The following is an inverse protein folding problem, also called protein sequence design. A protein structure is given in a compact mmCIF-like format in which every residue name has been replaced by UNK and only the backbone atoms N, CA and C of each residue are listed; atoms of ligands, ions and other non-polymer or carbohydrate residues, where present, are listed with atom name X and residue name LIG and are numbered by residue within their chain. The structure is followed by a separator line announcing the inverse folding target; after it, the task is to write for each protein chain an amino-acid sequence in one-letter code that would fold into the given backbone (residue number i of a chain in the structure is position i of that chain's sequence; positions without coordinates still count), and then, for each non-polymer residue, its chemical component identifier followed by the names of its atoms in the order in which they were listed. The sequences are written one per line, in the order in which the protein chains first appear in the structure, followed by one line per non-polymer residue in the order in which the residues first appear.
data_IF_156748660640
#
_entry.id   IF_156748660640
#
_cell.length_a   1.000
_cell.length_b   1.000
_cell.length_c   1.000
_cell.angle_alpha   90.00
_cell.angle_beta   90.00
_cell.angle_gamma   90.00
#
_symmetry.space_group_name_H-M   'P 1'
#
loop_
_entity.id
_entity.type
_entity.pdbx_description
1 polymer ?
#
# COMPACT_ATOMS: atom_id res chain seq x y z
N UNK A 1 -23.89 14.70 6.87
CA UNK A 1 -23.41 12.85 6.50
C UNK A 1 -22.77 13.55 5.25
N UNK A 2 -20.95 13.33 4.95
CA UNK A 2 -20.49 13.13 3.50
C UNK A 2 -21.52 11.97 2.80
N UNK A 3 -22.70 12.17 1.61
CA UNK A 3 -22.84 10.85 1.14
C UNK A 3 -22.09 11.01 -0.30
N UNK A 4 -21.56 11.79 -0.85
CA UNK A 4 -20.68 11.98 -2.02
C UNK A 4 -19.42 12.94 -1.39
N UNK A 5 -18.32 12.13 -2.21
CA UNK A 5 -16.56 12.68 -2.62
C UNK A 5 -16.03 13.09 -3.80
N UNK A 6 -15.85 14.70 -3.98
CA UNK A 6 -15.25 15.09 -5.14
C UNK A 6 -13.99 14.81 -4.89
N UNK A 7 -13.30 13.98 -6.00
CA UNK A 7 -12.13 13.53 -6.44
C UNK A 7 -11.70 13.72 -7.70
N UNK A 8 -10.13 13.57 -8.11
CA UNK A 8 -9.86 13.73 -9.56
C UNK A 8 -9.12 11.51 -9.32
N UNK A 9 -9.09 11.29 -10.24
CA UNK A 9 -8.16 9.71 -11.12
C UNK A 9 -7.37 10.71 -11.81
N UNK A 10 -5.92 10.67 -11.83
CA UNK A 10 -4.95 11.00 -12.88
C UNK A 10 -3.82 10.03 -13.28
N UNK A 11 -3.43 9.71 -13.84
CA UNK A 11 -2.07 8.81 -13.87
C UNK A 11 -1.16 10.01 -14.59
N UNK A 12 0.38 9.26 -14.61
CA UNK A 12 1.58 9.87 -15.14
C UNK A 12 2.33 8.56 -15.56
N UNK A 13 3.20 8.55 -16.49
CA UNK A 13 4.47 7.95 -16.95
C UNK A 13 5.50 8.13 -16.13
N UNK A 14 5.51 6.81 -15.12
CA UNK A 14 6.95 6.07 -14.25
C UNK A 14 8.00 7.18 -14.45
N UNK A 15 8.89 8.03 -13.94
CA UNK A 15 10.34 8.76 -13.80
C UNK A 15 10.93 8.81 -12.43
N UNK A 16 12.34 8.66 -13.02
CA UNK A 16 13.08 9.16 -11.44
C UNK A 16 12.46 9.92 -10.46
N UNK A 17 11.81 10.89 -11.42
CA UNK A 17 11.96 12.57 -10.26
C UNK A 17 10.74 11.86 -9.37
N UNK A 18 10.11 11.37 -9.47
CA UNK A 18 8.55 11.03 -8.84
C UNK A 18 9.55 10.13 -7.54
N UNK A 19 10.40 9.47 -7.40
CA UNK A 19 11.00 9.13 -6.33
C UNK A 19 11.83 10.02 -5.39
N UNK A 20 12.43 11.07 -5.94
CA UNK A 20 13.16 12.10 -5.48
C UNK A 20 12.09 13.18 -4.49
N UNK A 21 13.07 12.82 -3.08
CA UNK A 21 12.71 13.43 -1.62
C UNK A 21 11.80 14.61 -1.68
N UNK A 22 11.68 15.48 -3.03
CA UNK A 22 11.37 16.79 -2.76
C UNK A 22 10.07 16.66 -3.90
N UNK A 23 9.76 15.71 -4.19
CA UNK A 23 8.99 15.73 -5.56
C UNK A 23 7.45 16.07 -4.61
N UNK A 24 6.72 16.76 -5.58
CA UNK A 24 5.09 16.25 -4.39
C UNK A 24 4.23 16.60 -5.72
N UNK A 25 3.07 15.94 -5.68
CA UNK A 25 2.20 16.31 -7.25
C UNK A 25 2.05 17.79 -7.10
N UNK A 26 1.43 18.79 -6.23
CA UNK A 26 1.38 20.23 -5.96
C UNK A 26 2.17 20.96 -5.05
N UNK A 27 2.71 22.34 -5.68
CA UNK A 27 3.54 23.20 -4.72
C UNK A 27 2.79 23.67 -2.98
N UNK A 28 1.79 23.57 -2.94
CA UNK A 28 0.67 23.05 -1.37
C UNK A 28 0.86 22.26 -0.65
N UNK A 29 1.73 20.86 -1.31
CA UNK A 29 1.19 19.78 -0.38
C UNK A 29 2.59 19.12 0.27
N UNK A 30 2.44 18.62 0.99
CA UNK A 30 4.19 17.87 1.63
C UNK A 30 3.42 16.18 1.56
N UNK A 31 5.00 15.52 1.75
CA UNK A 31 5.08 14.30 2.21
C UNK A 31 4.24 14.00 3.24
N UNK A 32 3.35 13.13 3.61
CA UNK A 32 2.88 12.35 4.85
C UNK A 32 2.69 11.35 5.26
N UNK A 33 3.35 10.10 4.42
CA UNK A 33 3.84 9.09 4.26
C UNK A 33 4.19 8.10 3.42
N UNK A 34 5.38 7.12 3.51
CA UNK A 34 5.27 6.26 2.09
C UNK A 34 5.25 4.94 2.92
N UNK A 35 4.41 3.88 1.87
CA UNK A 35 4.61 2.30 2.03
C UNK A 35 5.11 1.73 0.81
N UNK A 36 6.02 1.07 1.55
CA UNK A 36 6.83 -0.12 0.46
C UNK A 36 6.38 -1.40 1.00
N UNK A 37 5.46 -2.30 -0.35
CA UNK A 37 5.33 -3.27 0.35
C UNK A 37 4.94 -4.22 -0.52
N UNK A 38 5.24 -5.07 -0.35
CA UNK A 38 5.30 -6.89 -1.51
C UNK A 38 4.17 -7.65 -0.74
N UNK A 39 4.25 -8.69 -1.95
CA UNK A 39 4.21 -10.13 -1.69
C UNK A 39 4.65 -11.01 -2.64
N UNK A 40 4.80 -11.83 -2.43
CA UNK A 40 5.83 -12.74 -3.24
C UNK A 40 5.78 -14.58 -2.85
N UNK A 41 5.46 -15.16 -3.31
CA UNK A 41 5.97 -16.56 -3.36
C UNK A 41 7.04 -17.63 -4.14
N UNK A 42 7.41 -18.31 -3.73
CA UNK A 42 8.50 -19.00 -3.87
C UNK A 42 7.85 -20.19 -4.93
N UNK A 43 8.87 -21.20 -5.35
CA UNK A 43 8.65 -22.03 -6.29
C UNK A 43 7.39 -23.37 -5.55
N UNK A 44 7.51 -23.42 -4.39
CA UNK A 44 6.44 -24.56 -3.39
C UNK A 44 5.20 -23.83 -3.02
N UNK A 45 5.11 -22.60 -3.55
CA UNK A 45 3.71 -22.02 -3.32
C UNK A 45 3.63 -21.22 -1.77
N UNK A 46 4.69 -21.12 -0.93
CA UNK A 46 4.33 -20.86 0.02
C UNK A 46 4.79 -18.72 -0.13
N UNK A 47 3.65 -17.78 0.37
CA UNK A 47 3.86 -16.72 0.02
C UNK A 47 4.40 -16.06 1.29
N UNK A 48 4.91 -14.79 0.82
CA UNK A 48 5.47 -13.67 1.97
C UNK A 48 5.09 -12.49 1.86
N UNK A 49 5.18 -11.45 2.87
CA UNK A 49 4.26 -9.80 3.04
C UNK A 49 6.07 -9.51 3.51
N UNK A 50 5.85 -8.86 2.67
CA UNK A 50 6.75 -7.17 3.48
C UNK A 50 5.93 -6.10 3.24
N UNK A 51 5.83 -5.29 4.43
CA UNK A 51 5.70 -3.88 4.72
C UNK A 51 6.34 -3.00 5.78
N UNK A 52 7.08 -1.78 4.75
CA UNK A 52 7.26 -0.87 5.71
C UNK A 52 7.21 0.28 5.54
N UNK A 53 6.86 0.74 6.77
CA UNK A 53 6.48 2.49 6.14
C UNK A 53 7.93 2.82 6.50
N UNK A 54 7.36 4.84 5.98
CA UNK A 54 8.71 5.68 5.85
C UNK A 54 7.74 6.85 6.10
N UNK A 55 8.77 7.92 6.15
CA UNK A 55 8.01 9.36 7.29
C UNK A 55 6.66 9.39 7.57
N UNK A 56 5.94 8.22 7.56
CA UNK A 56 4.26 8.99 8.24
C UNK A 56 4.06 8.98 9.11
N UNK A 57 5.05 8.42 10.70
CA UNK A 57 4.50 9.10 11.62
C UNK A 57 5.82 9.89 12.26
N UNK A 58 6.85 9.95 11.38
CA UNK A 58 7.77 10.74 11.79
C UNK A 58 8.62 11.44 10.42
N UNK A 59 9.27 12.46 9.90
CA UNK A 59 9.52 12.88 8.68
C UNK A 59 11.67 12.04 9.10
N UNK A 60 11.40 11.63 7.74
CA UNK A 60 13.14 11.09 7.97
C UNK A 60 13.30 9.59 8.80
N UNK A 61 12.29 8.82 9.35
CA UNK A 61 12.39 7.59 9.79
C UNK A 61 11.73 6.76 9.25
N UNK A 62 12.08 5.87 8.65
CA UNK A 62 11.03 3.98 8.94
C UNK A 62 11.12 3.16 9.55
N UNK A 63 10.14 2.62 9.61
CA UNK A 63 9.23 1.88 10.45
C UNK A 63 8.90 0.33 10.25
N UNK A 64 8.86 -0.39 11.00
CA UNK A 64 7.70 -1.57 11.28
C UNK A 64 6.93 -1.62 12.53
N UNK A 65 5.81 -1.52 12.57
CA UNK A 65 4.97 -1.12 13.71
C UNK A 65 4.30 -2.13 13.58
N UNK A 66 4.42 -2.94 14.61
CA UNK A 66 3.58 -4.51 15.50
C UNK A 66 2.01 -4.38 15.86
N UNK A 67 1.11 -4.98 15.28
CA UNK A 67 1.42 -6.10 14.41
C UNK A 67 0.75 -5.64 12.99
N UNK A 68 0.78 -4.24 12.26
CA UNK A 68 0.57 -4.09 11.30
C UNK A 68 1.43 -4.12 10.31
N UNK A 69 2.11 -4.06 10.03
CA UNK A 69 3.78 -3.15 9.32
C UNK A 69 4.94 -4.98 9.48
N UNK A 70 5.68 -5.38 8.68
CA UNK A 70 6.73 -6.04 8.60
C UNK A 70 6.47 -7.56 7.77
N UNK A 71 7.70 -8.59 7.71
CA UNK A 71 7.88 -9.38 7.41
C UNK A 71 7.46 -10.48 7.76
N UNK A 72 6.68 -11.60 7.05
CA UNK A 72 5.84 -12.55 7.17
C UNK A 72 5.53 -13.76 6.28
N UNK A 73 5.51 -14.69 6.92
CA UNK A 73 5.27 -15.85 6.29
C UNK A 73 3.67 -15.98 6.33
N UNK A 74 2.91 -15.80 5.16
CA UNK A 74 1.35 -16.11 4.92
C UNK A 74 0.72 -17.41 4.91
N UNK A 75 0.37 -18.19 5.69
CA UNK A 75 -0.30 -19.41 5.58
C UNK A 75 -1.34 -19.13 5.10
N UNK A 76 -2.02 -20.57 4.52
CA UNK A 76 -3.39 -20.56 4.17
C UNK A 76 -4.35 -20.90 5.40
N UNK A 77 -4.35 -19.68 6.31
CA UNK A 77 -5.31 -20.05 7.15
C UNK A 77 -5.75 -18.53 7.91
N UNK A 78 -6.82 -18.29 7.48
CA UNK A 78 -7.24 -16.87 7.59
C UNK A 78 -7.38 -16.53 9.71
N UNK A 79 -7.52 -17.79 10.37
CA UNK A 79 -7.60 -17.65 11.82
C UNK A 79 -6.46 -18.00 12.53
N UNK A 80 -5.36 -17.73 11.91
CA UNK A 80 -3.52 -17.67 12.31
C UNK A 80 -2.92 -16.44 11.76
N UNK A 81 -2.62 -16.11 13.23
CA UNK A 81 -1.58 -15.00 13.50
C UNK A 81 -0.30 -15.42 12.22
N UNK A 82 0.03 -14.60 11.10
CA UNK A 82 0.98 -14.92 10.61
C UNK A 82 2.42 -14.22 10.76
N UNK A 83 3.00 -15.74 11.47
CA UNK A 83 4.27 -15.36 12.26
C UNK A 83 5.37 -14.63 11.39
N UNK A 84 6.22 -13.14 11.93
CA UNK A 84 6.95 -12.67 11.51
C UNK A 84 8.30 -13.41 11.28
N UNK A 85 8.51 -13.45 9.86
CA UNK A 85 9.72 -13.92 9.24
C UNK A 85 11.33 -14.12 10.51
N UNK A 86 11.11 -12.74 10.63
CA UNK A 86 12.27 -12.53 11.82
C UNK A 86 12.22 -11.79 12.89
N UNK A 87 12.25 -12.29 14.15
CA UNK A 87 12.03 -11.90 15.29
C UNK A 87 12.58 -10.77 15.81
N UNK A 88 13.39 -9.78 15.59
CA UNK A 88 13.33 -8.69 15.87
C UNK A 88 12.36 -7.75 15.83
N UNK A 89 11.07 -8.04 14.50
CA UNK A 89 10.15 -7.11 13.87
C UNK A 89 8.94 -7.79 14.26
N UNK A 90 9.23 -8.99 15.39
CA UNK A 90 7.63 -9.12 15.91
C UNK A 90 7.15 -8.62 17.15
N UNK A 91 7.89 -8.08 18.42
CA UNK A 91 7.93 -7.96 19.56
C UNK A 91 7.74 -5.89 19.59
N UNK A 92 8.54 -5.53 19.23
CA UNK A 92 8.34 -3.57 19.24
C UNK A 92 8.09 -2.65 18.28
N UNK A 93 7.85 -2.09 18.22
CA UNK A 93 7.89 -1.00 16.82
C UNK A 93 9.09 -0.64 16.46
N UNK A 94 9.62 -0.82 15.26
CA UNK A 94 10.91 -0.82 14.93
C UNK A 94 10.86 0.77 14.09
N UNK A 95 11.76 1.25 14.65
CA UNK A 95 12.24 2.81 13.86
C UNK A 95 13.76 3.07 13.84
N UNK A 96 13.78 3.42 12.47
CA UNK A 96 14.99 3.82 11.96
C UNK A 96 15.01 4.96 11.37
N UNK A 97 16.72 5.88 10.94
CA UNK A 97 17.16 7.12 10.62
C UNK A 97 17.04 6.50 9.12
N UNK A 98 16.62 7.60 7.98
CA UNK A 98 17.01 7.37 6.79
C UNK A 98 17.77 8.56 6.44
N UNK A 99 19.16 7.95 5.61
CA UNK A 99 19.54 8.92 4.55
C UNK A 99 18.89 8.83 3.37
N UNK A 100 19.32 9.90 2.39
CA UNK A 100 18.74 10.15 1.49
C UNK A 100 19.66 10.83 0.39
N UNK A 101 20.23 9.67 -0.49
CA UNK A 101 21.00 10.12 -0.97
C UNK A 101 20.40 9.99 -2.81
N UNK A 102 21.01 11.39 -3.76
CA UNK A 102 20.46 11.80 -4.78
C UNK A 102 21.98 11.72 -5.98
N UNK A 103 21.82 10.80 -6.79
CA UNK A 103 23.34 10.91 -7.80
C UNK A 103 22.76 11.39 -9.10
N UNK A 104 22.02 12.17 -9.21
CA UNK A 104 21.09 12.22 -10.54
C UNK A 104 20.35 11.39 -11.12
N UNK A 105 21.29 9.95 -11.43
CA UNK A 105 20.59 8.88 -11.95
C UNK A 105 20.13 7.95 -11.38
N UNK A 106 20.15 7.79 -9.91
CA UNK A 106 19.44 6.86 -8.82
C UNK A 106 19.15 7.86 -7.49
N UNK A 107 18.31 7.30 -7.04
CA UNK A 107 17.51 7.99 -5.33
C UNK A 107 18.27 6.67 -4.88
N UNK A 108 18.50 6.77 -3.45
CA UNK A 108 18.56 5.61 -2.70
C UNK A 108 17.80 6.66 -1.32
N UNK A 109 17.21 5.60 -0.43
CA UNK A 109 16.87 5.38 0.86
C UNK A 109 17.70 4.86 1.80
N UNK A 110 18.68 4.95 2.59
CA UNK A 110 19.80 4.21 3.53
C UNK A 110 19.14 4.09 4.82
N UNK A 111 19.02 3.16 5.56
CA UNK A 111 18.76 2.72 6.86
C UNK A 111 19.77 1.56 7.34
N UNK A 112 20.27 1.02 8.88
CA UNK A 112 20.77 0.48 9.84
C UNK A 112 20.65 -1.33 8.82
N UNK A 113 19.02 -1.24 9.20
CA UNK A 113 18.67 -2.26 8.60
C UNK A 113 18.45 -2.91 6.72
N UNK A 114 18.72 -2.22 6.21
CA UNK A 114 18.63 -1.79 4.34
C UNK A 114 18.10 -0.79 3.61
N UNK A 115 17.79 -0.69 2.60
CA UNK A 115 17.93 0.59 1.86
C UNK A 115 17.07 0.06 0.64
N UNK A 116 16.46 0.96 -0.16
CA UNK A 116 15.69 0.83 -1.21
C UNK A 116 15.75 1.94 -2.34
N UNK A 117 16.21 1.89 -3.22
CA UNK A 117 17.09 2.11 -4.49
C UNK A 117 16.21 2.15 -5.70
N UNK A 118 15.95 3.34 -6.50
CA UNK A 118 15.34 3.33 -8.02
C UNK A 118 16.59 3.72 -9.01
N UNK A 119 16.90 3.46 -9.97
CA UNK A 119 17.59 3.60 -11.03
C UNK A 119 17.22 3.12 -12.52
N UNK A 120 18.03 3.43 -13.56
CA UNK A 120 17.84 3.05 -14.71
C UNK A 120 16.98 1.41 -14.70
N UNK A 121 17.49 0.72 -14.00
CA UNK A 121 17.40 -1.12 -14.12
C UNK A 121 15.83 -1.14 -13.30
N UNK A 122 15.45 -0.05 -12.47
CA UNK A 122 13.88 -0.28 -12.21
C UNK A 122 14.21 0.24 -10.23
N UNK A 123 13.64 -0.43 -9.33
CA UNK A 123 13.09 -0.74 -8.23
C UNK A 123 13.95 -1.55 -7.51
N UNK A 124 14.62 -1.50 -6.19
CA UNK A 124 15.43 -2.20 -5.54
C UNK A 124 15.47 -2.04 -3.67
N UNK A 125 14.79 -3.27 -3.46
CA UNK A 125 14.70 -3.10 -1.74
C UNK A 125 15.54 -4.47 -1.53
N UNK A 126 16.14 -4.10 -0.72
CA UNK A 126 17.23 -4.56 0.61
C UNK A 126 16.41 -4.34 2.10
N UNK A 127 16.49 -5.35 2.80
CA UNK A 127 15.86 -5.21 3.71
C UNK A 127 16.27 -6.50 4.94
N UNK A 128 16.17 -6.47 6.07
CA UNK A 128 16.18 -7.13 7.40
C UNK A 128 17.51 -7.76 7.27
N UNK A 129 18.80 -6.67 7.18
CA UNK A 129 19.80 -7.13 6.90
C UNK A 129 20.52 -7.85 5.28
N UNK A 130 19.46 -8.17 4.32
CA UNK A 130 20.12 -8.88 3.18
C UNK A 130 19.28 -9.79 3.25
N UNK A 131 18.58 -10.20 4.14
CA UNK A 131 17.68 -11.17 3.93
C UNK A 131 15.94 -11.17 3.37
N UNK A 132 16.01 -9.87 3.13
CA UNK A 132 14.66 -9.85 2.29
C UNK A 132 15.27 -8.52 0.83
N UNK A 133 14.96 -9.18 -0.75
CA UNK A 133 15.60 -8.58 -0.95
C UNK A 133 15.24 -9.20 -2.67
N UNK A 134 14.13 -7.93 -2.95
CA UNK A 134 13.30 -7.69 -4.10
C UNK A 134 13.85 -6.68 -5.23
N UNK A 135 13.84 -6.99 -6.32
CA UNK A 135 13.91 -6.27 -7.36
C UNK A 135 12.84 -6.16 -8.47
N UNK A 136 12.30 -5.02 -8.95
CA UNK A 136 11.26 -4.92 -9.45
C UNK A 136 11.03 -3.95 -10.87
N UNK A 137 10.15 -3.95 -11.36
CA UNK A 137 10.11 -3.14 -12.71
C UNK A 137 8.51 -2.19 -12.76
N UNK A 138 8.54 -1.41 -12.79
CA UNK A 138 7.20 -0.86 -12.64
C UNK A 138 6.20 -1.15 -14.13
N UNK A 139 4.84 -1.92 -13.81
CA UNK A 139 4.30 -2.63 -14.76
C UNK A 139 3.16 -1.38 -15.13
N UNK A 140 2.78 -0.50 -14.28
CA UNK A 140 1.73 0.72 -14.45
C UNK A 140 2.54 2.04 -14.42
N UNK A 141 0.86 2.60 -15.38
CA UNK A 141 1.33 3.97 -15.10
C UNK A 141 1.10 4.39 -13.34
N UNK A 142 2.00 5.20 -12.78
CA UNK A 142 1.82 6.43 -11.46
C UNK A 142 0.31 6.49 -11.49
N UNK A 143 -0.41 6.28 -10.65
CA UNK A 143 -1.69 6.90 -10.42
C UNK A 143 -2.01 7.45 -9.26
N UNK A 144 -2.61 8.83 -9.47
CA UNK A 144 -2.95 10.02 -8.41
C UNK A 144 -4.69 9.62 -7.97
N UNK A 145 -5.04 9.71 -7.08
CA UNK A 145 -6.18 10.01 -6.51
C UNK A 145 -6.00 11.53 -5.51
N UNK A 146 -6.60 12.40 -5.75
CA UNK A 146 -7.17 13.64 -5.22
C UNK A 146 -7.81 14.15 -4.80
N UNK A 147 -8.29 14.29 -3.44
CA UNK A 147 -9.31 14.96 -2.93
C UNK A 147 -9.29 16.44 -2.34
N UNK A 148 -10.10 17.46 -3.36
CA UNK A 148 -9.51 18.14 -2.96
C UNK A 148 -10.46 19.16 -1.13
N UNK A 149 -10.66 20.24 -0.98
CA UNK A 149 -10.87 20.29 0.55
C UNK A 149 -12.40 20.72 0.33
N UNK A 150 -13.26 20.19 0.99
CA UNK A 150 -14.59 20.14 0.58
C UNK A 150 -15.53 19.95 1.83
N UNK A 151 -16.57 20.55 1.73
CA UNK A 151 -18.06 20.19 3.13
C UNK A 151 -16.95 18.96 3.97
N UNK A 152 -16.92 18.86 5.10
CA UNK A 152 -16.89 17.83 5.50
C UNK A 152 -14.91 17.33 5.43
N UNK A 153 -14.48 17.78 5.12
CA UNK A 153 -13.03 16.71 4.35
C UNK A 153 -12.14 18.70 4.51
N UNK A 154 -11.28 18.64 5.91
CA UNK A 154 -10.85 19.75 5.88
C UNK A 154 -8.96 20.54 5.07
N UNK A 155 -8.81 19.22 4.18
CA UNK A 155 -7.45 18.85 4.21
C UNK A 155 -7.68 18.57 2.35
N UNK A 156 -6.76 19.72 1.48
CA UNK A 156 -5.96 18.39 0.54
C UNK A 156 -5.60 17.38 0.69
N UNK A 157 -5.54 16.14 -0.48
CA UNK A 157 -4.77 15.14 0.29
C UNK A 157 -4.75 14.55 -1.50
N UNK A 158 -3.41 14.43 -1.57
CA UNK A 158 -3.15 12.92 -3.00
C UNK A 158 -2.86 11.88 -2.47
N UNK A 159 -3.13 11.13 -3.02
CA UNK A 159 -2.74 9.59 -2.71
C UNK A 159 -1.91 8.86 -4.16
N UNK A 160 -0.67 8.34 -4.09
CA UNK A 160 -0.08 7.78 -5.09
C UNK A 160 0.00 6.29 -5.29
N UNK A 161 -0.47 5.36 -6.08
CA UNK A 161 0.06 4.14 -6.22
C UNK A 161 0.54 3.75 -7.42
N UNK A 162 1.21 2.51 -7.83
CA UNK A 162 2.03 2.11 -8.75
C UNK A 162 2.22 0.40 -8.71
N UNK A 163 1.98 -0.14 -9.32
CA UNK A 163 2.58 -1.91 -9.54
C UNK A 163 4.00 -1.74 -10.21
N UNK A 164 4.17 -2.61 -9.76
CA UNK A 164 5.54 -3.44 -10.13
C UNK A 164 4.99 -5.16 -9.83
N UNK A 165 5.76 -5.87 -10.92
CA UNK A 165 6.64 -6.97 -10.79
C UNK A 165 7.73 -6.93 -10.17
N UNK A 166 7.82 -8.48 -9.18
CA UNK A 166 8.95 -8.37 -8.38
C UNK A 166 9.70 -10.05 -8.29
N UNK A 167 10.80 -9.85 -8.46
CA UNK A 167 12.09 -11.11 -8.57
C UNK A 167 13.03 -10.58 -6.86
N UNK A 168 13.34 -11.92 -6.66
CA UNK A 168 14.40 -11.69 -6.01
C UNK A 168 14.44 -12.90 -4.81
N UNK A 169 14.94 -12.50 -3.43
CA UNK A 169 14.92 -13.66 -2.52
C UNK A 169 14.62 -13.78 -0.94
N UNK A 170 13.62 -14.31 0.16
CA UNK A 170 13.27 -14.08 1.31
C UNK A 170 14.46 -15.10 1.83
N UNK A 171 15.02 -14.21 2.60
CA UNK A 171 15.51 -16.01 3.32
C UNK A 171 16.75 -16.48 2.37
N UNK A 172 17.56 -16.26 1.42
CA UNK A 172 17.79 -16.99 0.44
C UNK A 172 17.06 -17.79 -0.51
N UNK A 173 15.53 -17.81 -0.24
CA UNK A 173 14.90 -18.65 -1.21
C UNK A 173 13.79 -17.93 -2.31
N UNK A 174 14.76 -18.19 -3.44
CA UNK A 174 14.08 -17.40 -4.66
C UNK A 174 12.46 -17.65 -4.52
N UNK A 175 12.34 -15.83 -4.71
CA UNK A 175 10.95 -15.68 -4.75
C UNK A 175 10.12 -14.66 -5.99
N UNK A 176 9.26 -14.67 -6.48
CA UNK A 176 8.71 -13.43 -7.12
C UNK A 176 6.67 -13.49 -6.94
N UNK A 177 6.30 -12.16 -7.88
CA UNK A 177 5.10 -11.54 -7.35
C UNK A 177 5.42 -10.31 -7.14
N UNK A 178 4.09 -9.71 -6.44
CA UNK A 178 3.85 -8.32 -6.60
C UNK A 178 4.47 -7.15 -5.51
N UNK A 179 5.02 -6.16 -5.94
CA UNK A 179 4.87 -5.28 -5.13
C UNK A 179 4.44 -3.31 -5.29
N UNK A 180 4.19 -2.67 -4.55
CA UNK A 180 3.60 -1.72 -4.90
C UNK A 180 4.61 -0.32 -3.60
N UNK A 181 4.63 0.85 -4.49
CA UNK A 181 4.64 1.64 -3.62
C UNK A 181 4.18 3.58 -3.64
N UNK A 182 3.63 3.09 -2.03
CA UNK A 182 2.36 3.76 -1.84
C UNK A 182 2.92 5.37 -1.35
N UNK A 183 2.13 6.54 -1.70
CA UNK A 183 2.19 7.41 -1.20
C UNK A 183 1.34 8.48 -0.74
N UNK A 184 1.32 8.88 0.51
CA UNK A 184 -0.03 10.51 0.57
C UNK A 184 0.91 11.26 0.78
N UNK A 185 0.07 12.65 -0.01
CA UNK A 185 0.84 13.87 0.04
C UNK A 185 -0.55 14.80 0.86
N UNK A 186 -0.14 15.40 1.53
CA UNK A 186 -1.47 16.70 2.54
C UNK A 186 -0.54 18.01 2.95
N UNK A 187 -1.56 18.28 3.70
CA UNK A 187 -0.46 19.78 4.25
C UNK A 187 0.79 19.48 4.85
N UNK A 188 1.85 20.61 4.57
CA UNK A 188 3.10 20.45 4.94
C UNK A 188 3.39 19.91 6.84
N UNK A 189 3.90 19.33 7.15
CA UNK A 189 3.74 18.88 8.91
C UNK A 189 2.56 17.85 9.04
N UNK A 190 1.68 17.28 8.66
CA UNK A 190 0.57 16.22 8.67
C UNK A 190 1.30 15.00 8.07
N UNK A 191 0.71 14.43 9.51
CA UNK A 191 1.30 12.43 9.03
C UNK A 191 -0.36 11.89 8.29
N UNK A 192 0.00 10.72 7.52
CA UNK A 192 -0.89 9.92 6.81
C UNK A 192 -2.16 9.76 7.84
N UNK A 193 -2.51 9.32 9.34
CA UNK A 193 -2.89 9.09 10.10
C UNK A 193 -3.78 10.87 10.27
N UNK A 194 -3.15 11.96 10.07
CA UNK A 194 -4.11 13.00 10.06
C UNK A 194 -4.62 13.91 8.44
N UNK A 195 -4.61 12.64 7.65
CA UNK A 195 -5.19 12.78 6.53
C UNK A 195 -6.94 12.62 6.55
N UNK A 196 -7.44 13.15 5.97
CA UNK A 196 -9.03 12.96 5.49
C UNK A 196 -8.96 11.60 4.49
N UNK A 197 -8.70 10.98 4.23
CA UNK A 197 -7.69 9.20 3.37
C UNK A 197 -8.67 8.60 4.51
N UNK A 198 -7.35 8.49 5.72
CA UNK A 198 -7.35 7.44 6.79
C UNK A 198 -8.26 7.83 7.80
N UNK A 199 -8.72 8.95 7.96
CA UNK A 199 -9.99 9.13 8.84
C UNK A 199 -11.41 9.65 8.62
N UNK A 200 -11.32 9.54 7.26
CA UNK A 200 -12.72 9.89 7.18
C UNK A 200 -13.51 8.91 5.51
N UNK A 201 -12.45 8.49 4.65
CA UNK A 201 -12.88 8.30 3.51
C UNK A 201 -12.52 6.44 3.31
N UNK A 202 -11.65 6.27 3.96
CA UNK A 202 -11.02 4.90 3.42
C UNK A 202 -12.18 3.90 4.78
N UNK A 203 -12.98 3.09 4.00
CA UNK A 203 -13.31 1.40 4.10
C UNK A 203 -12.56 0.82 3.65
N UNK A 204 -11.91 0.69 2.47
CA UNK A 204 -10.91 -0.27 1.53
C UNK A 204 -10.37 -0.04 0.73
N UNK A 205 -9.28 -0.77 1.05
CA UNK A 205 -8.27 -0.42 0.21
C UNK A 205 -7.61 -1.59 -0.53
N UNK A 206 -7.44 -1.58 -2.13
CA UNK A 206 -7.15 -3.21 -2.67
C UNK A 206 -6.06 -2.90 -3.21
N UNK A 207 -5.33 -3.71 -3.66
CA UNK A 207 -4.25 -3.54 -4.83
C UNK A 207 -3.91 -5.21 -5.15
N UNK A 208 -3.85 -5.29 -6.35
CA UNK A 208 -3.22 -7.13 -7.20
C UNK A 208 -3.12 -6.75 -8.54
N UNK A 209 -1.63 -7.84 -8.60
CA UNK A 209 -1.22 -8.53 -9.70
C UNK A 209 -1.67 -9.57 -9.96
N UNK A 210 -1.88 -9.65 -11.78
CA UNK A 210 -2.11 -11.08 -12.60
C UNK A 210 -1.02 -11.37 -13.33
N UNK A 211 -0.55 -12.37 -13.13
CA UNK A 211 0.49 -13.14 -14.14
C UNK A 211 -0.54 -14.43 -15.14
N UNK A 212 -0.45 -14.10 -16.31
CA UNK A 212 -1.38 -14.97 -17.07
C UNK A 212 -0.43 -15.97 -17.80
N UNK A 213 1.04 -15.90 -17.57
CA UNK A 213 2.13 -17.10 -17.66
C UNK A 213 2.42 -16.99 -19.18
N UNK A 214 2.27 -15.85 -19.97
CA UNK A 214 2.69 -15.41 -21.38
C UNK A 214 3.50 -14.69 -21.49
N UNK A 215 3.51 -14.05 -20.28
CA UNK A 215 4.69 -12.31 -19.95
C UNK A 215 3.32 -11.00 -19.99
N UNK A 216 2.26 -11.29 -20.05
CA UNK A 216 0.88 -10.50 -19.75
C UNK A 216 0.89 -10.69 -18.58
N UNK A 217 0.96 -9.28 -17.71
CA UNK A 217 0.40 -8.71 -17.13
C UNK A 217 -1.24 -8.26 -16.81
N UNK A 218 -1.77 -7.96 -15.58
CA UNK A 218 -3.21 -7.94 -15.09
C UNK A 218 -3.04 -7.05 -14.15
N UNK A 219 -3.91 -6.19 -13.37
CA UNK A 219 -3.73 -5.61 -12.37
C UNK A 219 -4.77 -4.83 -11.94
N UNK A 220 -4.22 -3.97 -10.61
CA UNK A 220 -5.10 -2.64 -10.27
C UNK A 220 -4.87 -2.48 -8.94
N UNK A 221 -5.07 -0.91 -8.18
CA UNK A 221 -5.53 -0.49 -7.04
C UNK A 221 -6.93 0.27 -6.71
N UNK A 222 -7.26 0.14 -5.79
CA UNK A 222 -8.93 0.83 -5.84
C UNK A 222 -8.57 1.08 -4.08
N UNK A 223 -10.04 2.35 -4.10
CA UNK A 223 -10.44 2.20 -2.65
C UNK A 223 -11.59 1.99 -2.69
N UNK A 224 -12.39 1.66 -1.55
CA UNK A 224 -13.77 1.79 -1.46
C UNK A 224 -14.32 2.66 -0.06
N UNK A 225 -14.72 3.71 -0.44
CA UNK A 225 -15.24 4.48 0.73
C UNK A 225 -15.98 3.52 1.72
N UNK A 226 -15.57 4.35 3.35
CA UNK A 226 -16.86 3.91 5.00
C UNK A 226 -17.99 4.08 4.87
N UNK A 227 -18.58 3.17 5.77
CA UNK A 227 -19.72 3.53 5.66
C UNK A 227 -20.94 3.83 4.37
N UNK A 228 -20.82 3.34 3.39
CA UNK A 228 -21.74 3.38 2.37
C UNK A 228 -21.20 4.84 1.42
N UNK A 229 -20.15 5.61 1.83
CA UNK A 229 -19.91 6.62 1.17
C UNK A 229 -19.61 6.47 0.07
N UNK A 230 -19.66 7.19 -1.13
CA UNK A 230 -19.59 7.35 -2.52
C UNK A 230 -18.23 8.17 -2.62
N UNK A 231 -17.26 6.85 -2.80
CA UNK A 231 -15.71 7.10 -3.06
C UNK A 231 -15.51 5.84 -3.29
N UNK A 232 -14.92 6.10 -4.91
CA UNK A 232 -14.59 4.95 -5.59
C UNK A 232 -13.43 4.91 -6.48
N UNK A 233 -12.23 5.71 -6.23
CA UNK A 233 -11.36 5.75 -6.96
C UNK A 233 -10.73 4.54 -7.48
N UNK A 234 -9.72 4.22 -8.52
CA UNK A 234 -8.59 3.32 -8.98
C UNK A 234 -8.47 2.72 -10.23
N UNK A 235 -7.70 1.73 -10.37
CA UNK A 235 -7.65 1.64 -11.93
C UNK A 235 -6.76 0.09 -11.88
N UNK A 236 -7.12 0.20 -13.66
CA UNK A 236 -6.50 -1.08 -13.82
C UNK A 236 -5.65 -1.17 -15.06
N UNK A 237 -4.68 -2.55 -14.61
CA UNK A 237 -3.97 -2.65 -15.60
C UNK A 237 -4.72 -3.88 -16.69
N UNK A 238 -3.89 -3.34 -18.04
CA UNK A 238 -4.81 -4.28 -18.96
C UNK A 238 -3.46 -4.23 -20.41
N UNK A 239 -2.97 -5.18 -20.31
CA UNK A 239 -2.31 -5.26 -21.84
C UNK A 239 -1.45 -4.13 -21.81
N UNK A 240 -0.70 -4.08 -20.87
CA UNK A 240 0.29 -2.46 -20.62
C UNK A 240 -0.58 -1.63 -20.57
N UNK A 241 -1.25 -1.44 -20.46
CA UNK A 241 -2.45 -0.05 -20.24
C UNK A 241 -2.93 0.37 -19.02
N UNK A 242 -2.83 1.20 -18.09
CA UNK A 242 -3.40 2.04 -17.54
C UNK A 242 -4.08 2.54 -17.47
N UNK A 243 -5.71 2.06 -17.04
CA UNK A 243 -7.01 2.87 -17.27
C UNK A 243 -7.32 3.52 -15.52
N UNK A 244 -8.15 4.84 -15.49
CA UNK A 244 -7.96 4.99 -14.46
C UNK A 244 -9.49 5.17 -13.97
N UNK A 245 -10.22 4.96 -13.05
CA UNK A 245 -11.37 4.99 -12.82
C UNK A 245 -12.00 5.87 -11.51
N UNK A 246 -13.35 6.21 -11.66
CA UNK A 246 -14.03 6.95 -10.44
C UNK A 246 -15.24 6.15 -9.94
N UNK A 247 -15.56 4.80 -10.37
CA UNK A 247 -16.87 4.37 -10.22
C UNK A 247 -16.72 2.73 -9.74
N UNK A 248 -15.64 2.80 -9.16
CA UNK A 248 -15.47 1.27 -8.39
C UNK A 248 -16.20 1.08 -7.58
N UNK A 249 -16.79 0.28 -7.13
CA UNK A 249 -17.86 -0.49 -6.09
C UNK A 249 -17.74 -2.11 -6.03
N UNK A 250 -17.06 -2.18 -4.70
CA UNK A 250 -16.44 -3.25 -3.77
C UNK A 250 -17.04 -3.73 -2.81
N UNK A 251 -17.44 -5.20 -2.54
CA UNK A 251 -18.26 -5.65 -1.75
C UNK A 251 -17.62 -7.26 -1.06
N UNK A 252 -17.24 -6.32 0.35
CA UNK A 252 -16.59 -7.52 0.90
C UNK A 252 -17.67 -8.38 1.36
N UNK A 253 -17.08 -10.12 1.25
CA UNK A 253 -17.88 -11.09 2.40
C UNK A 253 -16.93 -11.21 3.37
N UNK A 254 -17.55 -10.90 4.93
CA UNK A 254 -16.83 -11.06 5.85
C UNK A 254 -17.46 -12.89 6.81
N UNK A 255 -16.28 -13.46 7.45
CA UNK A 255 -16.93 -13.87 8.12
C UNK A 255 -17.11 -14.03 9.69
N UNK A 256 -17.46 -14.36 10.78
CA UNK A 256 -18.25 -14.10 12.13
C UNK A 256 -16.94 -13.39 13.01
N UNK A 257 -15.97 -13.41 12.43
CA UNK A 257 -14.78 -12.74 13.02
C UNK A 257 -14.27 -11.52 12.55
N UNK A 258 -15.22 -11.34 10.85
CA UNK A 258 -15.30 -9.83 10.34
C UNK A 258 -13.80 -9.55 9.92
N UNK A 259 -13.11 -10.80 9.80
CA UNK A 259 -12.36 -10.87 8.54
C UNK A 259 -12.82 -10.96 7.07
N UNK A 260 -12.07 -10.55 5.99
CA UNK A 260 -12.29 -10.29 4.86
C UNK A 260 -12.40 -11.74 4.26
N UNK A 261 -13.56 -12.60 3.49
CA UNK A 261 -13.12 -14.03 2.91
C UNK A 261 -13.05 -13.89 1.40
N UNK A 262 -14.00 -13.34 0.90
CA UNK A 262 -14.18 -12.93 -0.36
C UNK A 262 -14.19 -11.41 -0.83
N UNK A 263 -14.01 -11.03 -1.77
CA UNK A 263 -14.70 -9.82 -2.40
C UNK A 263 -14.95 -9.74 -3.95
N UNK A 264 -16.09 -9.08 -4.17
CA UNK A 264 -16.58 -8.74 -5.04
C UNK A 264 -16.37 -7.51 -6.16
N UNK A 265 -15.80 -7.34 -6.52
CA UNK A 265 -15.52 -5.73 -7.45
C UNK A 265 -16.38 -5.63 -8.43
N UNK A 266 -16.68 -3.88 -9.24
CA UNK A 266 -17.00 -3.45 -10.55
C UNK A 266 -16.20 -2.44 -10.51
N UNK A 267 -15.52 -2.53 -11.70
CA UNK A 267 -14.75 -1.10 -12.25
C UNK A 267 -14.49 -1.10 -14.15
N UNK A 268 -14.95 0.32 -14.31
CA UNK A 268 -15.67 0.29 -15.20
C UNK A 268 -16.65 -0.65 -15.85
N UNK A 269 -16.09 -1.75 -17.25
CA UNK A 269 -17.24 -2.33 -17.65
C UNK A 269 -16.73 -3.76 -16.70
N UNK A 270 -15.87 -3.84 -16.12
CA UNK A 270 -15.52 -5.16 -15.81
C UNK A 270 -15.85 -5.47 -13.81
N UNK A 271 -15.40 -6.67 -13.67
CA UNK A 271 -15.96 -7.38 -12.68
C UNK A 271 -14.50 -8.29 -12.59
N UNK A 272 -14.45 -8.70 -10.79
CA UNK A 272 -13.41 -9.63 -10.15
C UNK A 272 -13.85 -10.11 -9.36
N UNK A 273 -13.46 -11.14 -8.87
CA UNK A 273 -14.18 -12.06 -8.25
C UNK A 273 -12.62 -12.32 -7.25
N UNK A 274 -12.18 -12.45 -5.83
CA UNK A 274 -11.30 -12.59 -4.85
C UNK A 274 -11.42 -13.88 -3.64
N UNK A 275 -10.70 -14.44 -3.49
CA UNK A 275 -10.97 -15.51 -2.13
C UNK A 275 -9.55 -15.19 -1.52
N UNK A 276 -9.86 -14.94 -0.12
CA UNK A 276 -8.51 -14.64 0.43
C UNK A 276 -8.72 -15.70 1.73
N UNK A 277 -7.53 -16.01 1.78
CA UNK A 277 -7.39 -17.40 2.79
C UNK A 277 -5.93 -16.85 3.55
N UNK A 278 -5.45 -15.86 3.86
CA UNK A 278 -4.30 -15.82 4.70
C UNK A 278 -4.72 -14.25 5.33
N UNK A 279 -4.23 -13.86 6.64
CA UNK A 279 -3.83 -12.93 6.98
C UNK A 279 -2.74 -12.11 7.53
N UNK A 280 -2.43 -11.53 7.42
CA UNK A 280 -0.88 -10.51 7.28
C UNK A 280 -1.47 -9.76 8.66
N UNK A 281 -2.00 -9.24 8.83
CA UNK A 281 -2.41 -8.35 10.42
C UNK A 281 -3.45 -8.49 10.41
N UNK A 282 -4.43 -7.62 11.55
CA UNK A 282 -5.75 -7.49 11.95
C UNK A 282 -6.14 -6.79 10.81
N UNK A 283 -5.67 -6.28 9.83
CA UNK A 283 -6.56 -5.71 8.65
C UNK A 283 -6.07 -5.73 7.01
N UNK A 284 -5.14 -6.81 7.51
CA UNK A 284 -4.17 -7.11 5.96
C UNK A 284 -4.56 -8.65 5.49
N UNK A 285 -5.82 -8.86 4.71
CA UNK A 285 -5.84 -9.60 3.79
C UNK A 285 -5.23 -10.29 2.73
N UNK A 286 -4.95 -11.75 1.99
CA UNK A 286 -4.13 -11.91 0.98
C UNK A 286 -4.86 -12.83 0.60
N UNK A 287 -5.00 -13.15 -0.91
CA UNK A 287 -5.75 -14.22 -1.63
C UNK A 287 -5.22 -14.23 -3.25
N UNK A 288 -6.14 -14.89 -4.10
CA UNK A 288 -5.54 -14.94 -5.26
C UNK A 288 -7.38 -14.41 -6.16
N UNK A 289 -6.85 -13.68 -7.22
CA UNK A 289 -8.45 -13.52 -8.17
C UNK A 289 -8.73 -14.58 -8.45
N UNK A 290 -9.91 -14.81 -8.29
CA UNK A 290 -11.11 -16.51 -8.60
C UNK A 290 -11.58 -16.18 -9.95
N UNK A 291 -12.30 -15.14 -9.81
CA UNK A 291 -12.63 -14.94 -11.76
C UNK A 291 -12.65 -13.71 -11.98
N UNK A 292 -13.13 -13.28 -13.38
CA UNK A 292 -13.01 -12.13 -14.02
C UNK A 292 -13.98 -11.87 -14.82
N UNK A 293 -14.75 -10.91 -15.67
CA UNK A 293 -15.32 -10.67 -17.08
C UNK A 293 -14.31 -11.01 -18.22
N UNK A 294 -13.08 -10.60 -17.93
CA UNK A 294 -12.24 -10.81 -18.81
C UNK A 294 -11.96 -12.03 -19.63
N UNK A 295 -12.70 -12.74 -18.28
CA UNK A 295 -12.67 -14.39 -19.13
C UNK A 295 -11.38 -15.76 -18.97
N UNK A 296 -10.24 -14.73 -18.97
CA UNK A 296 -8.80 -15.28 -18.35
C UNK A 296 -8.26 -15.19 -17.36
N UNK A 297 -8.53 -16.52 -16.76
CA UNK A 297 -7.79 -17.30 -15.72
C UNK A 297 -6.33 -17.03 -15.19
N UNK A 298 -5.80 -16.08 -14.71
CA UNK A 298 -4.03 -16.00 -13.84
C UNK A 298 -3.77 -17.20 -13.97
N UNK A 299 -2.27 -17.60 -13.99
CA UNK A 299 -1.98 -18.38 -13.83
C UNK A 299 -1.07 -18.38 -12.29
N UNK A 300 -0.66 -17.10 -11.60
CA UNK A 300 -0.25 -16.69 -10.56
C UNK A 300 -1.05 -15.42 -10.43
N UNK A 301 -2.21 -15.39 -9.14
CA UNK A 301 -2.75 -13.87 -8.76
C UNK A 301 -1.97 -13.69 -7.44
N UNK A 302 -1.76 -12.13 -6.95
CA UNK A 302 -1.55 -11.52 -6.08
C UNK A 302 -2.30 -10.84 -5.73
N UNK A 303 -3.10 -10.87 -4.61
CA UNK A 303 -4.64 -9.99 -4.25
C UNK A 303 -3.84 -9.67 -2.55
N UNK A 304 -4.04 -7.87 -2.51
CA UNK A 304 -4.05 -7.17 -0.80
C UNK A 304 -5.12 -6.74 -0.86
N UNK A 305 -6.18 -6.78 0.31
CA UNK A 305 -6.72 -6.27 0.80
C UNK A 305 -6.19 -5.42 1.86
N UNK A 306 -6.47 -3.97 2.58
CA UNK A 306 -6.63 -3.47 3.86
C UNK A 306 -7.99 -3.30 4.02
N UNK A 307 -8.75 -3.80 4.92
CA UNK A 307 -9.69 -3.55 5.85
C UNK A 307 -9.93 -2.88 6.88
N UNK A 308 -9.66 -1.58 7.38
CA UNK A 308 -9.92 -1.42 8.68
C UNK A 308 -10.87 -1.76 9.40
N UNK A 309 -12.19 -1.97 8.81
CA UNK A 309 -13.09 -1.93 9.82
C UNK A 309 -13.53 -0.68 10.58
N UNK A 310 -13.72 -1.07 11.91
CA UNK A 310 -13.60 -0.02 12.88
C UNK A 310 -12.55 0.65 13.50
N UNK A 311 -11.31 -0.12 13.02
CA UNK A 311 -9.99 0.20 13.80
C UNK A 311 -9.45 1.65 13.37
N UNK A 312 -9.79 1.90 12.38
CA UNK A 312 -9.08 3.44 12.07
C UNK A 312 -10.15 4.68 12.19
N UNK A 313 -10.50 4.65 12.98
CA UNK A 313 -11.33 6.01 14.26
C UNK A 313 -10.73 7.14 14.05
N UNK A 314 -10.69 7.87 13.99
CA UNK A 314 -10.14 10.01 14.25
C UNK A 314 -9.03 9.72 16.20
N UNK A 315 -10.17 8.90 16.62
CA UNK A 315 -9.88 9.00 18.65
C UNK A 315 -8.35 7.93 18.05
N UNK A 316 -8.40 6.44 17.87
CA UNK A 316 -7.42 5.63 17.38
C UNK A 316 -6.47 6.34 17.03
N UNK A 317 -6.66 7.13 15.41
CA UNK A 317 -5.34 7.91 14.90
C UNK A 317 -4.53 8.45 15.86
N UNK A 318 -5.55 9.61 16.70
CA UNK A 318 -5.21 10.58 17.41
C UNK A 318 -3.79 10.08 18.59
N UNK A 319 -4.57 8.82 19.02
CA UNK A 319 -3.72 8.00 20.35
C UNK A 319 -2.61 7.58 19.40
N UNK A 320 -2.99 6.38 18.63
CA UNK A 320 -1.88 6.69 17.54
C UNK A 320 -0.35 7.44 17.34
N UNK A 321 -0.69 8.39 17.24
CA UNK A 321 0.22 9.56 16.93
C UNK A 321 0.52 10.47 18.42
N UNK A 322 0.15 9.84 19.60
CA UNK A 322 0.61 11.08 20.50
C UNK A 322 1.85 10.54 21.07
N UNK A 323 2.62 9.38 20.80
CA UNK A 323 3.59 9.22 21.10
C UNK A 323 4.74 9.76 20.68
N UNK A 324 4.50 10.75 19.42
CA UNK A 324 5.27 10.98 17.95
C UNK A 324 5.65 12.69 18.39
N UNK A 325 4.23 13.30 19.18
CA UNK A 325 4.25 14.75 19.08
C UNK A 325 5.38 15.35 19.37
N UNK A 326 6.37 14.92 20.39
CA UNK A 326 7.77 15.39 20.44
C UNK A 326 8.84 15.30 19.20
N UNK A 327 8.66 14.33 18.72
CA UNK A 327 9.60 14.13 17.72
C UNK A 327 9.52 14.69 16.57
N UNK A 328 7.67 15.52 16.30
CA UNK A 328 7.34 16.00 15.39
C UNK A 328 7.63 17.74 15.55
N UNK A 329 7.72 18.13 16.74
CA UNK A 329 7.95 19.73 17.26
C UNK A 329 6.56 19.75 17.63
N UNK A 330 5.53 19.12 17.86
CA UNK A 330 4.35 19.44 18.48
C UNK A 330 4.03 19.48 19.62
N UNK A 331 3.68 21.01 20.70
CA UNK A 331 3.80 21.21 21.39
C UNK A 331 2.17 20.63 22.05
N UNK A 332 2.39 19.72 23.10
CA UNK A 332 1.16 19.47 23.98
C UNK A 332 0.51 21.00 24.23
N UNK A 333 -1.01 20.62 23.49
CA UNK A 333 -1.62 21.70 24.20
C UNK A 333 -2.30 20.96 24.88
N UNK A 334 -1.67 22.49 25.93
CA UNK A 334 -2.44 22.35 27.90
C UNK A 334 -3.68 22.46 27.68
N UNK A 335 -3.82 21.88 28.09
CA UNK A 335 -5.90 22.31 27.99
C UNK A 335 -6.28 22.68 29.34
#
# INVERSE_FOLDING_TARGET
MLDQIEFEVSKQAPSLDHYRRGWTPSPEVGSAGIWLGAIVSDPSGQTYWGLRGLDDFVVGMTHVVSPICGFRSLPEQLSADAGHLFDEYASIDWFEPVQYIDSGDQVQLLYPSGRIERDANGFHWHDASGRWEVHGKTVSEIVFTHVPIQDGIDDEVYYRHELMYVTGKVDGVEVSGYAHQDFAYGPPGKAYVELPIARHLQGMWVSWLDDYGDGTLGGGSFWQGKDGLTFGPGYQLKDGVTTVHKDVVAEPALNEAGQVTALETSIGSDSYSFMFEAAGSPIHFFGPQTDSSIGTRPVRSWCWVEYPGGMLTPELLDMSLAPFRLARGSQPAIH
#
